data_IF_324350512192
#
_entry.id   IF_324350512192
#
_cell.length_a   1.000
_cell.length_b   1.000
_cell.length_c   1.000
_cell.angle_alpha   90.00
_cell.angle_beta   90.00
_cell.angle_gamma   90.00
#
_symmetry.space_group_name_H-M   'P 1'
#
loop_
_entity.id
_entity.type
_entity.pdbx_description
1 polymer ?
#
# COMPACT_ATOMS: atom_id res chain seq x y z
N UNK A 1 -4.56 22.39 26.05
CA UNK A 1 -3.48 20.98 26.05
C UNK A 1 -3.54 20.15 24.18
N UNK A 2 -2.34 20.62 23.12
CA UNK A 2 -2.02 20.40 22.12
C UNK A 2 -1.59 18.39 22.31
N UNK A 3 -2.80 17.73 21.99
CA UNK A 3 -2.54 16.59 21.48
C UNK A 3 -1.83 16.51 19.70
N UNK A 4 -0.40 16.06 19.94
CA UNK A 4 0.20 16.04 19.00
C UNK A 4 1.16 15.17 18.56
N UNK A 5 1.05 14.27 17.90
CA UNK A 5 2.19 13.23 17.53
C UNK A 5 3.14 14.30 17.00
N UNK A 6 4.29 14.90 17.24
CA UNK A 6 5.54 15.50 16.72
C UNK A 6 6.16 14.27 15.92
N UNK A 7 5.25 13.95 14.61
CA UNK A 7 6.00 12.63 13.50
C UNK A 7 6.23 13.87 12.76
N UNK A 8 7.63 13.28 11.49
CA UNK A 8 7.57 13.74 10.81
C UNK A 8 6.82 14.27 9.71
N UNK A 9 6.35 15.68 9.00
CA UNK A 9 5.71 15.65 8.47
C UNK A 9 5.24 15.12 6.58
N UNK A 10 6.90 14.74 6.32
CA UNK A 10 7.44 13.88 5.12
C UNK A 10 6.75 12.58 5.13
N UNK A 11 6.42 12.24 3.98
CA UNK A 11 6.25 11.02 3.63
C UNK A 11 7.50 9.82 3.85
N UNK A 12 7.37 9.01 4.38
CA UNK A 12 8.29 7.79 4.84
C UNK A 12 8.51 6.95 4.21
N UNK A 13 8.42 7.01 2.75
CA UNK A 13 8.71 5.97 1.79
C UNK A 13 9.22 6.71 0.66
N UNK A 14 9.16 8.55 0.57
CA UNK A 14 10.23 8.90 -0.59
C UNK A 14 10.94 10.16 0.09
N UNK A 15 10.56 10.56 1.45
CA UNK A 15 11.03 11.97 2.06
C UNK A 15 11.16 12.79 1.47
N UNK A 16 9.82 13.26 0.57
CA UNK A 16 9.95 14.36 -0.69
C UNK A 16 8.87 14.89 -0.07
N UNK A 17 7.66 14.68 -0.03
CA UNK A 17 6.37 15.75 0.10
C UNK A 17 5.55 14.95 1.41
N UNK A 18 4.62 15.71 1.67
CA UNK A 18 4.00 15.65 3.08
C UNK A 18 3.49 14.06 2.93
N UNK A 19 3.41 13.47 3.65
CA UNK A 19 2.28 12.38 4.05
C UNK A 19 0.92 12.88 4.21
N UNK A 20 0.53 12.67 3.43
CA UNK A 20 -1.31 12.91 3.49
C UNK A 20 -1.96 11.79 2.72
N UNK A 21 -2.92 11.35 2.55
CA UNK A 21 -3.59 10.17 1.91
C UNK A 21 -3.39 9.87 0.30
N UNK A 22 -3.65 10.83 -0.10
CA UNK A 22 -3.55 10.96 -1.28
C UNK A 22 -1.84 10.37 -2.40
N UNK A 23 -1.27 11.25 -1.35
CA UNK A 23 0.39 11.27 -1.95
C UNK A 23 0.83 9.62 -1.16
N UNK A 24 0.69 9.04 0.39
CA UNK A 24 0.85 8.19 0.97
C UNK A 24 0.32 6.98 -0.38
N UNK A 25 -0.45 6.74 -0.75
CA UNK A 25 -0.93 5.49 -1.32
C UNK A 25 -0.67 5.57 -2.98
N UNK A 26 -1.37 6.78 -3.33
CA UNK A 26 -0.74 6.78 -5.45
C UNK A 26 -0.35 7.96 -5.92
N UNK A 27 0.25 8.92 -4.61
CA UNK A 27 1.04 10.20 -5.28
C UNK A 27 2.31 9.85 -4.95
N UNK A 28 3.05 8.82 -4.11
CA UNK A 28 4.29 8.80 -3.86
C UNK A 28 5.44 7.84 -5.07
N UNK A 29 5.86 8.23 -5.35
CA UNK A 29 6.69 7.13 -6.41
C UNK A 29 6.65 5.51 -6.26
N UNK A 30 6.74 5.45 -4.60
CA UNK A 30 7.45 4.05 -4.28
C UNK A 30 5.95 2.60 -3.84
N UNK A 31 4.27 4.35 -3.72
CA UNK A 31 3.27 3.21 -3.39
C UNK A 31 2.58 3.22 -4.81
N UNK A 32 3.16 4.17 -6.07
CA UNK A 32 2.83 3.87 -7.02
C UNK A 32 3.28 3.11 -7.83
N UNK A 33 4.48 2.60 -7.76
CA UNK A 33 5.20 1.91 -8.21
C UNK A 33 4.80 0.34 -7.81
N UNK A 34 4.66 0.24 -6.56
CA UNK A 34 3.94 -1.04 -5.77
C UNK A 34 2.40 -1.42 -6.68
N UNK A 35 1.93 -0.11 -6.51
CA UNK A 35 0.69 -0.49 -7.43
C UNK A 35 0.73 -0.79 -8.61
N UNK A 36 1.53 -0.47 -9.62
CA UNK A 36 1.36 -0.75 -10.65
C UNK A 36 1.85 -1.98 -11.62
N UNK A 37 2.68 -2.75 -10.21
CA UNK A 37 3.32 -4.14 -10.50
C UNK A 37 2.11 -4.71 -10.16
N UNK A 38 1.67 -4.55 -8.76
CA UNK A 38 0.03 -5.37 -8.68
C UNK A 38 -0.32 -5.21 -10.13
N UNK A 39 -1.01 -4.18 -10.36
CA UNK A 39 -2.31 -4.15 -11.71
C UNK A 39 -1.64 -4.92 -13.24
N UNK A 40 -0.31 -4.86 -13.27
CA UNK A 40 0.91 -5.84 -14.29
C UNK A 40 0.43 -7.07 -14.06
N UNK A 41 0.55 -7.59 -12.84
CA UNK A 41 0.70 -9.34 -12.38
C UNK A 41 -0.96 -9.15 -12.71
N UNK A 42 -1.89 -9.09 -12.01
CA UNK A 42 -3.17 -8.62 -12.90
C UNK A 42 -3.85 -8.76 -13.92
N UNK A 43 -2.77 -8.55 -14.57
CA UNK A 43 -2.80 -8.15 -16.35
C UNK A 43 -4.09 -7.11 -16.73
N UNK A 44 -4.27 -6.02 -15.61
CA UNK A 44 -4.57 -4.63 -15.58
C UNK A 44 -4.07 -3.34 -16.14
N UNK A 45 -4.24 -3.37 -17.67
CA UNK A 45 -3.87 -2.37 -18.14
C UNK A 45 -4.65 -0.96 -17.78
N UNK A 46 -4.57 0.12 -17.03
CA UNK A 46 -4.62 1.46 -16.68
C UNK A 46 -3.80 2.30 -16.28
N UNK A 47 -3.93 3.39 -15.99
CA UNK A 47 -3.55 4.24 -15.71
C UNK A 47 -3.91 4.54 -14.18
N UNK A 48 -3.03 5.04 -13.36
CA UNK A 48 -2.78 4.65 -11.77
C UNK A 48 -3.39 6.32 -11.52
N UNK A 49 -4.36 6.56 -11.03
CA UNK A 49 -4.95 7.60 -10.92
C UNK A 49 -4.69 8.50 -9.38
N UNK A 50 -5.58 9.01 -9.41
CA UNK A 50 -5.93 9.93 -7.60
C UNK A 50 -6.06 8.74 -6.67
N UNK A 51 -5.93 9.22 -5.38
CA UNK A 51 -6.85 7.83 -4.44
C UNK A 51 -8.21 8.14 -4.68
N UNK A 52 -8.82 9.07 -4.58
CA UNK A 52 -10.06 9.20 -5.40
C UNK A 52 -10.72 8.22 -6.40
N UNK A 53 -9.72 8.10 -7.57
CA UNK A 53 -10.11 7.50 -8.53
C UNK A 53 -10.06 6.03 -8.48
N UNK A 54 -9.11 5.75 -7.69
CA UNK A 54 -8.47 4.49 -7.53
C UNK A 54 -9.98 3.92 -6.78
N UNK A 55 -10.07 4.72 -5.29
CA UNK A 55 -11.49 3.87 -4.92
C UNK A 55 -12.57 4.16 -5.44
N UNK A 56 -12.79 4.84 -6.28
CA UNK A 56 -14.35 4.77 -7.11
C UNK A 56 -14.03 3.48 -8.13
N UNK A 57 -12.79 3.40 -8.50
CA UNK A 57 -12.85 2.10 -9.86
C UNK A 57 -12.84 1.23 -8.65
N UNK A 58 -12.22 1.18 -7.72
CA UNK A 58 -12.40 -0.45 -7.05
C UNK A 58 -13.37 -0.46 -6.43
N UNK A 59 -14.71 0.44 -6.42
CA UNK A 59 -15.79 0.80 -5.75
C UNK A 59 -16.76 -0.13 -6.64
N UNK A 60 -16.48 0.22 -7.97
CA UNK A 60 -17.03 0.31 -9.18
C UNK A 60 -17.05 -1.88 -9.26
N UNK A 61 -15.94 -2.57 -9.13
CA UNK A 61 -15.58 -3.32 -8.94
C UNK A 61 -16.18 -4.66 -8.25
N UNK A 62 -15.98 -4.20 -6.70
CA UNK A 62 -16.76 -4.69 -5.97
C UNK A 62 -17.90 -4.74 -5.83
N UNK A 63 -19.12 -4.11 -6.55
CA UNK A 63 -20.37 -4.29 -7.13
C UNK A 63 -20.25 -5.81 -8.07
N UNK A 64 -19.20 -5.81 -8.64
CA UNK A 64 -19.52 -7.36 -9.89
C UNK A 64 -19.37 -8.56 -9.04
N UNK A 65 -20.00 -9.38 -9.43
CA UNK A 65 -20.06 -10.68 -8.96
C UNK A 65 -19.04 -11.58 -9.99
N UNK A 66 -17.98 -10.72 -10.59
CA UNK A 66 -17.17 -12.08 -11.57
C UNK A 66 -15.98 -11.85 -10.59
N UNK A 67 -15.36 -12.79 -10.59
CA UNK A 67 -13.87 -13.68 -10.21
C UNK A 67 -12.80 -12.67 -9.92
N UNK A 68 -12.59 -11.91 -11.19
CA UNK A 68 -11.43 -10.77 -11.67
C UNK A 68 -11.37 -9.44 -10.72
N UNK A 69 -12.84 -9.52 -10.34
CA UNK A 69 -12.94 -8.07 -9.84
C UNK A 69 -12.80 -8.52 -8.14
N UNK A 70 -13.40 -9.54 -8.05
CA UNK A 70 -13.26 -9.90 -6.25
C UNK A 70 -11.71 -9.92 -5.80
N UNK A 71 -10.80 -10.92 -6.60
CA UNK A 71 -9.70 -11.18 -6.92
C UNK A 71 -8.85 -9.18 -6.80
N UNK A 72 -9.13 -8.68 -7.42
CA UNK A 72 -8.51 -7.38 -7.90
C UNK A 72 -9.05 -6.52 -6.72
N UNK A 73 -10.68 -6.47 -6.25
CA UNK A 73 -10.55 -5.87 -5.12
C UNK A 73 -9.87 -6.13 -3.45
N UNK A 74 -10.10 -7.22 -3.45
CA UNK A 74 -8.96 -8.15 -2.25
C UNK A 74 -7.83 -7.56 -2.61
N UNK A 75 -6.92 -7.84 -3.53
CA UNK A 75 -5.66 -7.38 -3.89
C UNK A 75 -5.26 -5.99 -3.47
N UNK A 76 -6.56 -4.95 -4.29
CA UNK A 76 -6.42 -3.44 -3.27
C UNK A 76 -6.27 -3.26 -2.16
N UNK A 77 -7.13 -3.51 -1.27
CA UNK A 77 -7.04 -3.78 0.38
C UNK A 77 -5.98 -4.40 0.60
N UNK A 78 -5.84 -5.36 0.57
CA UNK A 78 -4.19 -5.72 1.18
C UNK A 78 -3.19 -4.57 0.94
N UNK A 79 -3.19 -4.38 -0.40
CA UNK A 79 -1.52 -2.96 -0.71
C UNK A 79 -2.31 -2.08 0.20
N UNK A 80 -3.58 -1.57 0.47
CA UNK A 80 -3.69 -0.35 1.22
C UNK A 80 -3.59 -1.06 2.70
N UNK A 81 -3.86 -1.80 3.12
CA UNK A 81 -3.37 -2.63 4.64
C UNK A 81 -1.88 -2.62 4.53
N UNK A 82 -1.16 -3.00 3.79
CA UNK A 82 0.52 -2.78 3.62
C UNK A 82 1.10 -1.96 3.90
N UNK A 83 0.93 -0.98 2.86
CA UNK A 83 1.00 0.48 3.18
C UNK A 83 0.97 0.97 3.95
N UNK A 84 -0.25 0.55 4.99
CA UNK A 84 -0.55 1.58 5.97
C UNK A 84 0.12 1.18 7.49
N UNK A 85 0.50 -0.31 7.05
CA UNK A 85 0.92 -1.28 8.25
C UNK A 85 2.68 -0.56 7.81
N UNK A 86 2.88 -0.57 7.09
CA UNK A 86 4.42 -0.18 7.08
C UNK A 86 4.91 0.98 7.34
N UNK A 87 4.08 1.80 7.20
CA UNK A 87 4.31 3.36 7.53
C UNK A 87 3.81 3.78 8.82
N UNK A 88 3.31 2.77 9.53
CA UNK A 88 3.02 3.04 10.92
C UNK A 88 4.03 2.68 11.51
N UNK A 89 4.91 1.07 10.82
CA UNK A 89 5.81 0.61 11.90
C UNK A 89 7.01 1.41 11.48
N UNK A 90 7.21 2.17 10.38
CA UNK A 90 8.30 3.44 10.81
C UNK A 90 8.39 4.11 11.79
N UNK A 91 6.98 5.03 10.41
CA UNK A 91 7.17 6.37 12.16
C UNK A 91 6.49 5.97 13.83
N UNK A 92 6.25 5.14 14.23
CA UNK A 92 5.48 4.72 15.80
C UNK A 92 7.09 3.67 16.13
N UNK A 93 7.37 2.97 15.51
CA UNK A 93 8.42 2.02 16.33
C UNK A 93 9.67 2.44 16.59
N UNK A 94 10.42 3.15 15.74
CA UNK A 94 11.14 3.99 15.68
C UNK A 94 12.57 2.60 15.39
N UNK A 95 12.04 1.74 14.94
CA UNK A 95 12.65 0.65 14.66
C UNK A 95 14.21 0.60 13.56
N UNK A 96 15.55 0.00 13.95
CA UNK A 96 16.28 0.16 13.16
C UNK A 96 15.60 -1.48 12.09
N UNK A 97 15.20 -1.01 10.79
CA UNK A 97 14.45 -1.73 9.85
C UNK A 97 15.74 -3.04 9.64
N UNK A 98 15.38 -4.48 10.18
CA UNK A 98 16.38 -5.29 9.80
C UNK A 98 15.75 -6.13 8.26
N UNK A 99 16.21 -5.67 6.98
CA UNK A 99 15.85 -6.50 5.69
C UNK A 99 15.66 -7.83 5.69
N UNK A 100 16.89 -8.49 6.64
CA UNK A 100 17.22 -9.82 6.63
C UNK A 100 15.95 -10.97 7.33
N UNK A 101 15.34 -10.01 8.67
CA UNK A 101 14.14 -10.42 9.10
C UNK A 101 13.33 -10.64 8.48
N UNK A 102 12.98 -9.37 7.66
CA UNK A 102 11.26 -9.09 7.34
C UNK A 102 11.80 -10.14 5.89
N UNK A 103 12.60 -10.91 4.96
CA UNK A 103 13.14 -12.11 3.99
C UNK A 103 12.46 -13.14 4.55
N UNK A 104 13.12 -13.29 6.11
CA UNK A 104 13.02 -14.95 6.61
C UNK A 104 11.53 -14.88 7.18
N UNK A 105 10.79 -14.00 7.23
CA UNK A 105 9.61 -13.82 7.75
C UNK A 105 8.53 -13.83 6.45
N UNK A 106 9.46 -13.51 5.00
CA UNK A 106 7.94 -13.69 4.03
C UNK A 106 8.59 -15.05 3.71
N UNK A 107 9.44 -15.76 3.39
CA UNK A 107 9.95 -17.54 3.31
C UNK A 107 9.13 -18.17 4.05
N UNK A 108 9.75 -17.78 5.37
CA UNK A 108 8.22 -19.15 6.38
C UNK A 108 6.71 -19.22 6.05
N UNK A 109 6.47 -18.22 5.82
CA UNK A 109 4.72 -17.59 5.35
C UNK A 109 4.39 -18.22 4.21
N UNK A 110 5.25 -18.25 3.17
CA UNK A 110 5.42 -18.68 1.87
C UNK A 110 5.57 -20.50 1.95
N UNK A 111 6.07 -20.93 2.29
CA UNK A 111 6.28 -22.21 2.97
C UNK A 111 5.47 -23.07 3.79
N UNK A 112 4.59 -22.30 4.59
CA UNK A 112 3.55 -22.71 5.05
C UNK A 112 2.73 -22.99 4.25
N UNK A 113 1.97 -22.31 3.55
CA UNK A 113 1.09 -22.24 2.47
C UNK A 113 1.01 -23.30 1.66
N UNK A 114 2.23 -23.71 1.07
CA UNK A 114 2.58 -24.33 -0.37
C UNK A 114 2.01 -25.95 0.25
#
# INVERSE_FOLDING_TARGET
>A
MKFGIQAPLDCVFCSTNMDDFDHLYFGCPKTNNLWDRVLKWLRIKRQIGSWKDELLWISGLARSKNCKAEITTATFAMVVYCIWRERNSIRFNKRRYNMDELRKEIAIHIHIQG
#
